data_IF_096477971679
#
_entry.id   IF_096477971679
#
_cell.length_a   1.000
_cell.length_b   1.000
_cell.length_c   1.000
_cell.angle_alpha   90.00
_cell.angle_beta   90.00
_cell.angle_gamma   90.00
#
_symmetry.space_group_name_H-M   'P 1'
#
loop_
_entity.id
_entity.type
_entity.pdbx_description
1 polymer ?
#
# COMPACT_ATOMS: atom_id res chain seq x y z
N UNK A 1 -17.04 -5.41 16.87
CA UNK A 1 -16.22 -4.37 15.83
C UNK A 1 -14.98 -5.58 15.52
N UNK A 2 -14.29 -6.14 15.07
CA UNK A 2 -13.63 -6.84 14.42
C UNK A 2 -12.10 -5.85 14.33
N UNK A 3 -10.90 -5.96 14.70
CA UNK A 3 -10.08 -5.92 14.21
C UNK A 3 -9.41 -5.93 13.56
N UNK A 4 -9.84 -5.81 12.65
CA UNK A 4 -9.35 -7.05 11.53
C UNK A 4 -7.69 -5.99 11.20
N UNK A 5 -6.85 -6.68 10.74
CA UNK A 5 -5.56 -6.70 10.36
C UNK A 5 -5.75 -5.48 8.97
N UNK A 6 -4.72 -4.39 9.13
CA UNK A 6 -4.59 -3.76 7.66
C UNK A 6 -2.98 -3.45 7.67
N UNK A 7 -2.82 -3.22 6.18
CA UNK A 7 -1.55 -2.90 5.34
C UNK A 7 -1.32 -1.19 5.68
N UNK A 8 0.07 -1.02 5.97
CA UNK A 8 0.19 0.38 6.06
C UNK A 8 1.90 0.57 5.15
N UNK A 9 1.81 1.59 4.93
CA UNK A 9 2.61 2.68 4.33
C UNK A 9 3.07 3.56 5.14
N UNK A 10 4.78 4.15 5.55
CA UNK A 10 5.49 5.66 5.60
C UNK A 10 6.50 5.87 4.88
N UNK A 11 6.20 6.79 3.58
CA UNK A 11 6.90 7.09 2.69
C UNK A 11 7.62 8.53 2.84
N UNK A 12 8.82 9.01 2.63
CA UNK A 12 8.86 10.56 2.21
C UNK A 12 8.11 10.93 1.29
N UNK A 13 7.76 10.02 -0.25
CA UNK A 13 7.11 10.56 -1.21
C UNK A 13 6.16 10.00 -1.66
N UNK A 14 5.25 10.89 -1.93
CA UNK A 14 3.84 10.16 -2.96
C UNK A 14 3.60 8.82 -3.93
N UNK A 15 2.87 8.84 -4.01
CA UNK A 15 2.52 7.45 -4.80
C UNK A 15 2.91 8.09 -6.61
N UNK A 16 2.31 9.39 -6.81
CA UNK A 16 2.74 9.82 -7.72
C UNK A 16 4.72 10.24 -7.85
N UNK A 17 5.15 10.96 -6.58
CA UNK A 17 6.31 10.86 -7.12
C UNK A 17 7.56 9.82 -7.27
N UNK A 18 6.64 8.70 -6.76
CA UNK A 18 7.40 7.27 -6.59
C UNK A 18 7.40 6.75 -8.37
N UNK A 19 5.97 6.91 -8.73
CA UNK A 19 5.51 6.36 -10.08
C UNK A 19 6.57 7.24 -11.19
N UNK A 20 7.04 8.42 -10.79
CA UNK A 20 7.38 9.29 -11.57
C UNK A 20 8.97 9.31 -12.04
N UNK A 21 9.68 8.82 -10.53
CA UNK A 21 10.92 8.34 -10.92
C UNK A 21 11.27 7.15 -11.50
N UNK A 22 12.41 7.21 -12.44
CA UNK A 22 13.27 6.50 -13.30
C UNK A 22 14.17 5.69 -12.34
N UNK A 23 15.27 6.74 -11.93
CA UNK A 23 16.27 6.68 -10.70
C UNK A 23 15.78 7.07 -9.24
N UNK A 24 16.83 6.90 -8.41
CA UNK A 24 16.33 6.62 -7.09
C UNK A 24 16.82 8.18 -6.38
N UNK A 25 17.67 9.24 -7.57
CA UNK A 25 18.16 10.49 -7.17
C UNK A 25 17.38 11.09 -8.11
N UNK A 26 16.10 11.26 -8.79
CA UNK A 26 15.38 11.65 -8.94
C UNK A 26 13.94 11.81 -8.46
N UNK A 27 13.93 11.29 -6.81
CA UNK A 27 12.90 12.01 -6.17
C UNK A 27 13.44 13.17 -5.26
N UNK A 28 12.21 13.64 -5.25
CA UNK A 28 12.69 14.90 -4.26
C UNK A 28 13.19 14.73 -3.12
N UNK A 29 13.55 15.61 -2.12
CA UNK A 29 13.86 15.95 -0.75
C UNK A 29 12.96 15.64 0.10
N UNK A 30 13.26 14.79 1.06
CA UNK A 30 12.12 14.60 1.68
C UNK A 30 11.43 15.17 2.46
N UNK A 31 10.59 15.49 3.03
CA UNK A 31 10.22 17.32 3.49
C UNK A 31 8.79 16.61 4.55
N UNK A 32 8.15 15.14 4.42
CA UNK A 32 6.91 15.23 4.78
C UNK A 32 7.11 13.25 5.21
N UNK A 33 5.76 12.74 5.70
CA UNK A 33 5.96 11.30 5.65
C UNK A 33 4.27 11.17 5.61
N UNK A 34 4.23 10.36 4.29
CA UNK A 34 3.09 10.40 3.57
C UNK A 34 2.99 8.76 4.07
N UNK A 35 1.86 9.07 5.03
CA UNK A 35 0.94 7.61 5.81
C UNK A 35 -0.37 6.97 4.23
N UNK A 36 -0.21 6.08 3.98
CA UNK A 36 -1.21 5.09 3.22
C UNK A 36 -1.87 3.91 4.15
N UNK A 37 -2.70 4.04 4.43
CA UNK A 37 -3.64 2.82 5.35
C UNK A 37 -4.19 2.19 4.42
N UNK A 38 -4.25 0.70 4.22
CA UNK A 38 -4.82 0.02 3.07
C UNK A 38 -5.49 -1.47 3.82
N UNK A 39 -7.14 -1.21 3.57
CA UNK A 39 -7.57 -2.15 3.90
C UNK A 39 -7.25 -3.67 3.06
N UNK A 40 -7.09 -3.78 2.04
CA UNK A 40 -6.28 -4.59 1.44
C UNK A 40 -5.48 -4.36 0.53
N UNK A 41 -4.43 -5.62 -0.12
CA UNK A 41 -3.36 -4.99 -0.71
C UNK A 41 -2.95 -6.38 -1.75
N UNK A 42 -3.53 -6.59 -3.35
CA UNK A 42 -2.89 -7.56 -3.74
C UNK A 42 -1.14 -7.70 -3.75
N UNK A 43 -1.41 -8.89 -3.87
CA UNK A 43 0.20 -9.78 -3.82
C UNK A 43 0.71 -8.99 -4.99
N UNK A 44 2.11 -8.57 -5.11
CA UNK A 44 3.05 -8.30 -6.09
C UNK A 44 2.96 -8.86 -7.52
N UNK A 45 3.19 -10.60 -6.71
CA UNK A 45 3.58 -11.55 -8.12
C UNK A 45 5.30 -11.96 -8.24
N UNK A 46 5.96 -11.95 -9.32
CA UNK A 46 6.99 -12.21 -9.49
C UNK A 46 7.08 -13.84 -9.93
N UNK A 47 6.14 -14.51 -10.18
CA UNK A 47 6.53 -15.96 -10.75
C UNK A 47 7.72 -16.21 -11.84
N UNK A 48 7.13 -15.30 -12.72
CA UNK A 48 7.73 -14.28 -14.09
C UNK A 48 7.43 -12.73 -14.16
N UNK A 49 8.09 -12.06 -14.80
CA UNK A 49 7.89 -10.89 -15.07
C UNK A 49 7.36 -10.66 -16.10
N UNK A 50 6.80 -11.02 -17.42
CA UNK A 50 6.46 -11.45 -18.40
C UNK A 50 4.93 -11.77 -18.95
N UNK A 51 4.24 -12.10 -18.06
CA UNK A 51 2.44 -12.27 -17.93
C UNK A 51 2.38 -13.16 -17.04
N UNK A 52 2.84 -13.77 -16.04
CA UNK A 52 2.21 -14.46 -15.11
C UNK A 52 1.81 -13.48 -14.51
N UNK A 53 0.00 -13.67 -13.73
CA UNK A 53 -0.58 -13.23 -13.00
C UNK A 53 -0.21 -13.97 -11.17
N UNK A 54 -0.63 -12.88 -10.30
CA UNK A 54 -0.45 -13.50 -9.21
C UNK A 54 -1.28 -14.77 -8.68
N UNK A 55 -0.79 -15.26 -7.60
CA UNK A 55 -1.80 -16.73 -7.35
C UNK A 55 -2.76 -16.44 -6.45
N UNK A 56 -3.45 -17.22 -7.06
CA UNK A 56 -5.55 -16.71 -6.57
C UNK A 56 -5.52 -16.60 -5.66
N UNK A 57 -4.57 -17.25 -4.26
CA UNK A 57 -4.60 -16.69 -3.20
C UNK A 57 -4.71 -15.07 -2.41
N UNK A 58 -3.63 -14.42 -3.27
CA UNK A 58 -2.97 -12.94 -3.14
C UNK A 58 -3.84 -12.37 -3.98
N UNK A 59 -4.88 -12.58 -4.68
CA UNK A 59 -5.99 -11.63 -5.19
C UNK A 59 -6.98 -11.19 -4.45
N UNK A 60 -7.16 -9.95 -4.70
CA UNK A 60 -8.45 -9.12 -4.04
C UNK A 60 -9.62 -9.42 -4.83
N UNK A 61 -10.59 -9.98 -3.99
CA UNK A 61 -11.81 -10.23 -4.89
C UNK A 61 -12.75 -8.78 -5.60
N UNK A 62 -13.16 -9.17 -6.75
CA UNK A 62 -13.77 -8.05 -7.50
C UNK A 62 -15.31 -8.33 -7.11
N UNK A 63 -15.86 -8.63 -6.82
CA UNK A 63 -17.32 -8.99 -6.49
C UNK A 63 -17.98 -9.55 -4.96
N UNK A 64 -17.16 -8.81 -4.11
CA UNK A 64 -17.13 -8.47 -2.88
C UNK A 64 -17.03 -7.25 -1.82
N UNK A 65 -17.81 -6.79 -1.45
CA UNK A 65 -17.19 -5.65 -0.92
C UNK A 65 -16.37 -5.38 0.55
N UNK A 66 -15.44 -5.04 0.06
CA UNK A 66 -14.16 -4.36 1.01
C UNK A 66 -14.56 -3.62 2.53
N UNK A 67 -15.23 -4.34 3.22
CA UNK A 67 -15.54 -2.91 4.16
C UNK A 67 -14.23 -2.86 5.77
N UNK A 68 -13.51 -2.04 6.20
CA UNK A 68 -12.43 -1.34 6.82
C UNK A 68 -12.68 -0.75 7.61
N UNK A 69 -12.49 -0.49 8.86
CA UNK A 69 -11.82 1.25 9.52
C UNK A 69 -11.04 1.15 9.95
N UNK A 70 -10.14 2.02 10.76
CA UNK A 70 -9.25 2.31 11.58
C UNK A 70 -8.96 3.60 12.28
N UNK A 71 -9.00 3.88 13.09
CA UNK A 71 -8.42 4.54 14.03
C UNK A 71 -7.34 5.46 14.47
N UNK A 72 -7.25 6.93 14.24
CA UNK A 72 -6.24 7.83 14.82
C UNK A 72 -6.20 8.50 16.10
N UNK A 73 -5.66 8.07 16.96
CA UNK A 73 -5.70 9.05 18.71
C UNK A 73 -4.62 9.62 18.36
N UNK A 74 -4.44 10.72 19.09
CA UNK A 74 -3.33 11.37 20.03
C UNK A 74 -2.81 10.11 20.63
N UNK A 75 -1.08 10.16 20.76
CA UNK A 75 -0.86 9.36 21.92
C UNK A 75 -0.58 10.08 22.46
N UNK A 76 -0.87 9.45 23.97
CA UNK A 76 -1.08 9.91 25.44
C UNK A 76 0.14 9.50 25.72
N UNK A 77 1.18 10.40 25.95
CA UNK A 77 2.15 10.48 26.59
C UNK A 77 2.03 10.89 28.35
#
# INVERSE_FOLDING_TARGET
RHDRRFAFSLLPYTALELENATHQEELPPARRTVLCVMGAVRGVGGIDSWGSDVEPAYRIPSDQDIVYSFVISPSQR
#
